data_IF_353039807021
#
_entry.id   IF_353039807021
#
_cell.length_a   1.000
_cell.length_b   1.000
_cell.length_c   1.000
_cell.angle_alpha   90.00
_cell.angle_beta   90.00
_cell.angle_gamma   90.00
#
_symmetry.space_group_name_H-M   'P 1'
#
loop_
_entity.id
_entity.type
_entity.pdbx_description
1 polymer ?
#
# COMPACT_ATOMS: atom_id res chain seq x y z
N UNK A 1 -38.05 -11.13 8.70
CA UNK A 1 -36.63 -11.87 9.01
C UNK A 1 -35.26 -10.59 8.63
N UNK A 2 -35.48 -10.02 9.43
CA UNK A 2 -33.79 -8.79 9.93
C UNK A 2 -33.13 -9.81 9.60
N UNK A 3 -31.95 -9.42 8.96
CA UNK A 3 -30.56 -9.74 8.83
C UNK A 3 -29.61 -8.60 9.13
N UNK A 4 -29.64 -8.27 10.53
CA UNK A 4 -28.72 -7.37 11.00
C UNK A 4 -28.13 -7.79 11.67
N UNK A 5 -27.30 -9.46 11.56
CA UNK A 5 -26.24 -9.62 12.05
C UNK A 5 -25.14 -8.80 11.76
N UNK A 6 -24.70 -7.34 12.76
CA UNK A 6 -23.56 -7.03 12.41
C UNK A 6 -22.53 -8.07 12.19
N UNK A 7 -21.36 -7.98 11.24
CA UNK A 7 -20.67 -8.54 10.85
C UNK A 7 -19.21 -8.83 12.38
N UNK A 8 -19.26 -9.85 12.53
CA UNK A 8 -18.33 -10.00 14.03
C UNK A 8 -17.03 -9.34 14.29
N UNK A 9 -16.35 -8.92 12.90
CA UNK A 9 -15.79 -7.38 12.97
C UNK A 9 -16.12 -6.15 13.17
N UNK A 10 -17.32 -6.05 13.38
CA UNK A 10 -17.85 -4.30 13.30
C UNK A 10 -17.95 -3.81 14.54
N UNK A 11 -17.41 -4.78 16.04
CA UNK A 11 -17.48 -4.43 17.44
C UNK A 11 -15.89 -3.91 17.24
N UNK A 12 -15.11 -3.92 16.61
CA UNK A 12 -13.70 -3.75 16.42
C UNK A 12 -13.51 -1.96 15.80
N UNK A 13 -14.49 -1.69 14.74
CA UNK A 13 -14.10 -0.61 13.93
C UNK A 13 -15.54 0.31 14.03
N UNK A 14 -15.00 2.10 14.52
CA UNK A 14 -15.92 2.95 14.44
C UNK A 14 -16.65 3.27 13.05
N UNK A 15 -16.22 2.68 12.08
CA UNK A 15 -16.40 3.30 10.51
C UNK A 15 -15.84 1.87 9.83
N UNK A 16 -16.37 1.45 8.87
CA UNK A 16 -15.97 1.05 7.17
C UNK A 16 -16.58 1.97 6.14
N UNK A 17 -14.97 2.44 5.57
CA UNK A 17 -15.62 3.34 4.20
C UNK A 17 -14.98 2.07 3.39
N UNK A 18 -15.72 1.81 2.48
CA UNK A 18 -15.54 1.02 1.29
C UNK A 18 -15.88 1.83 -0.03
N UNK A 19 -14.80 2.04 -0.82
CA UNK A 19 -14.81 2.72 -1.83
C UNK A 19 -14.71 1.85 -3.83
N UNK A 20 -15.55 1.09 -3.99
CA UNK A 20 -15.16 0.53 -5.09
C UNK A 20 -15.04 1.09 -6.71
N UNK A 21 -13.83 2.14 -6.43
CA UNK A 21 -13.33 2.45 -7.53
C UNK A 21 -12.15 2.30 -8.14
N UNK A 22 -11.85 2.42 -9.61
CA UNK A 22 -10.27 2.52 -9.61
C UNK A 22 -9.31 3.61 -9.24
N UNK A 23 -8.28 2.89 -8.75
CA UNK A 23 -7.31 3.10 -7.92
C UNK A 23 -6.27 4.03 -8.92
N UNK A 24 -6.00 5.52 -8.69
CA UNK A 24 -5.42 6.27 -9.50
C UNK A 24 -3.95 6.94 -8.85
N UNK A 25 -3.00 7.31 -9.45
CA UNK A 25 -1.74 8.29 -8.31
C UNK A 25 -1.85 9.68 -9.51
N UNK A 26 -3.61 10.04 -9.48
CA UNK A 26 -3.56 11.57 -9.31
C UNK A 26 -3.65 12.66 -8.64
N UNK A 27 -2.38 13.38 -8.41
CA UNK A 27 -2.26 14.13 -7.23
C UNK A 27 -3.22 15.08 -6.61
N UNK A 28 -3.63 14.95 -5.31
CA UNK A 28 -5.34 15.42 -5.12
C UNK A 28 -6.47 14.46 -5.46
N UNK A 29 -6.60 13.51 -5.94
CA UNK A 29 -7.16 13.05 -6.82
C UNK A 29 -8.22 12.01 -5.27
N UNK A 30 -9.91 12.01 -5.42
CA UNK A 30 -10.69 11.47 -4.94
C UNK A 30 -10.03 10.21 -5.15
N UNK A 31 -9.84 9.77 -6.05
CA UNK A 31 -9.19 7.79 -5.88
C UNK A 31 -7.60 7.36 -6.04
N UNK A 32 -6.99 8.45 -5.50
CA UNK A 32 -5.89 8.81 -5.14
C UNK A 32 -5.78 8.27 -3.01
N UNK A 33 -5.15 6.93 -3.20
CA UNK A 33 -5.31 6.60 -1.56
C UNK A 33 -4.44 7.13 -0.72
N UNK A 34 -3.34 8.03 -1.13
CA UNK A 34 -2.50 9.04 -0.60
C UNK A 34 -3.08 9.68 -0.19
N UNK A 35 -4.69 10.85 -0.94
CA UNK A 35 -5.42 11.61 -0.58
C UNK A 35 -6.16 10.93 0.24
N UNK A 36 -6.57 10.12 0.88
CA UNK A 36 -7.42 9.09 1.85
C UNK A 36 -6.39 9.24 2.70
N UNK A 37 -5.61 8.60 3.09
CA UNK A 37 -4.11 9.19 3.88
C UNK A 37 -4.27 10.28 4.61
N UNK A 38 -3.94 11.42 3.91
CA UNK A 38 -3.91 12.60 4.37
C UNK A 38 -4.75 13.29 5.07
N UNK A 39 -6.13 12.92 4.99
CA UNK A 39 -7.14 13.23 5.44
C UNK A 39 -8.07 12.47 6.20
N UNK A 40 -7.57 11.29 6.58
CA UNK A 40 -8.06 9.67 7.85
C UNK A 40 -6.75 9.76 8.71
N UNK A 41 -5.59 10.05 8.48
CA UNK A 41 -4.12 9.26 9.19
C UNK A 41 -4.20 10.91 10.28
N UNK A 42 -5.00 11.35 10.29
CA UNK A 42 -4.42 12.81 11.08
C UNK A 42 -4.66 13.12 12.27
N UNK A 43 -4.30 12.91 13.50
CA UNK A 43 -4.82 12.90 14.99
C UNK A 43 -3.38 11.95 15.82
N UNK A 44 -3.23 12.53 16.78
CA UNK A 44 -2.38 11.56 17.14
C UNK A 44 -2.35 10.77 18.51
N UNK A 45 -3.58 10.06 18.42
CA UNK A 45 -4.72 9.49 19.42
C UNK A 45 -4.68 8.20 18.06
N UNK A 46 -4.73 8.40 16.68
CA UNK A 46 -4.89 7.11 15.84
C UNK A 46 -3.61 6.31 15.53
N UNK A 47 -3.61 5.18 15.20
CA UNK A 47 -2.42 4.29 14.48
C UNK A 47 -3.56 4.41 13.15
N UNK A 48 -2.39 4.75 12.15
CA UNK A 48 -2.62 5.11 10.84
C UNK A 48 -1.70 3.51 10.55
N UNK A 49 -2.13 2.34 9.68
CA UNK A 49 -1.50 1.21 8.90
C UNK A 49 -2.10 1.53 7.53
N UNK A 50 -1.12 1.86 6.64
CA UNK A 50 -1.54 1.33 5.04
C UNK A 50 -1.11 0.30 4.56
N UNK A 51 -1.69 -0.39 4.03
CA UNK A 51 -1.14 -1.53 2.86
C UNK A 51 -1.64 -1.24 1.47
N UNK A 52 -0.65 -1.00 0.57
CA UNK A 52 -0.38 -1.28 -1.06
C UNK A 52 -0.32 -2.48 -1.35
N UNK A 53 -1.76 -2.83 -2.59
CA UNK A 53 -2.01 -4.33 -2.75
C UNK A 53 -3.19 -4.30 -3.90
N UNK A 54 -2.74 -3.75 -5.05
CA UNK A 54 -3.88 -3.65 -6.28
C UNK A 54 -3.51 -4.29 -7.39
N UNK A 55 -2.67 -5.43 -7.51
CA UNK A 55 -2.75 -6.28 -8.63
C UNK A 55 -1.82 -5.28 -9.95
N UNK A 56 -1.24 -4.06 -9.91
CA UNK A 56 -1.10 -3.40 -10.64
C UNK A 56 0.43 -2.30 -10.31
N UNK A 57 1.51 -3.54 -10.73
CA UNK A 57 3.26 -3.27 -10.51
C UNK A 57 3.82 -1.49 -11.28
N UNK A 58 3.29 -1.29 -11.60
CA UNK A 58 3.36 0.45 -12.28
C UNK A 58 2.94 1.50 -11.54
N UNK A 59 1.76 0.76 -11.46
CA UNK A 59 0.43 2.21 -10.21
C UNK A 59 1.23 1.96 -8.85
N UNK A 60 1.63 0.78 -8.48
CA UNK A 60 2.25 0.61 -6.72
C UNK A 60 3.70 1.09 -6.76
N UNK A 61 4.44 1.22 -8.01
CA UNK A 61 5.72 1.90 -8.22
C UNK A 61 5.52 3.14 -8.09
N UNK A 62 4.62 4.04 -8.30
CA UNK A 62 4.33 5.30 -8.56
C UNK A 62 3.98 5.80 -7.20
N UNK A 63 3.28 5.71 -6.64
CA UNK A 63 2.40 5.43 -5.19
C UNK A 63 3.63 4.88 -4.23
N UNK A 64 4.13 3.86 -4.38
CA UNK A 64 5.39 4.20 -3.59
C UNK A 64 5.95 5.28 -3.40
N UNK A 65 6.70 5.69 -4.71
CA UNK A 65 7.51 6.76 -4.89
C UNK A 65 6.94 7.86 -4.36
N UNK A 66 6.00 8.27 -4.29
CA UNK A 66 5.13 9.23 -3.79
C UNK A 66 5.09 9.26 -2.63
N UNK A 67 4.40 8.11 -1.94
CA UNK A 67 4.22 7.86 -0.65
C UNK A 67 5.83 8.26 0.18
N UNK A 68 6.37 7.57 -0.47
CA UNK A 68 8.24 7.67 0.66
C UNK A 68 9.05 9.26 -0.08
N UNK A 69 8.24 9.82 -1.00
CA UNK A 69 8.79 11.08 -1.08
C UNK A 69 8.17 12.13 -0.43
N UNK A 70 7.10 11.95 0.56
CA UNK A 70 6.07 12.84 1.03
C UNK A 70 6.52 12.80 2.59
N UNK A 71 7.17 13.57 3.45
CA UNK A 71 7.44 13.66 4.09
C UNK A 71 6.19 13.66 5.17
N UNK A 72 5.14 14.68 4.76
CA UNK A 72 3.89 14.67 5.45
C UNK A 72 3.04 13.43 5.35
N UNK A 73 3.10 12.36 4.69
CA UNK A 73 2.91 11.09 4.77
C UNK A 73 3.39 9.98 5.11
N UNK A 74 4.65 9.99 5.00
CA UNK A 74 5.29 9.00 6.13
C UNK A 74 5.36 9.29 7.89
N UNK A 75 5.19 10.82 8.03
CA UNK A 75 4.96 10.57 8.92
C UNK A 75 3.90 10.91 10.09
N UNK A 76 2.70 10.41 9.18
CA UNK A 76 1.42 9.90 9.49
C UNK A 76 0.97 8.69 9.51
N UNK A 77 1.63 8.00 8.76
CA UNK A 77 1.45 6.42 8.69
C UNK A 77 2.17 5.45 9.58
N UNK A 78 1.71 5.16 10.82
CA UNK A 78 2.48 4.48 11.56
C UNK A 78 2.93 3.20 11.37
N UNK A 79 2.56 2.18 10.28
CA UNK A 79 2.58 1.10 9.55
C UNK A 79 2.44 1.18 8.10
N UNK A 80 3.87 0.64 7.26
CA UNK A 80 3.14 0.46 6.03
C UNK A 80 3.21 -1.06 4.97
N UNK A 81 2.62 -1.52 4.66
CA UNK A 81 2.87 -3.24 4.03
C UNK A 81 2.76 -3.14 2.27
N UNK A 82 3.37 -3.52 1.83
CA UNK A 82 3.73 -3.07 0.19
C UNK A 82 4.19 -4.62 0.07
N UNK A 83 3.05 -5.54 -1.18
CA UNK A 83 3.05 -6.12 -1.89
C UNK A 83 4.33 -5.72 -2.81
N UNK A 84 5.27 -6.97 -2.93
CA UNK A 84 6.18 -7.25 -3.63
C UNK A 84 6.24 -8.34 -4.69
N UNK A 85 5.44 -8.13 -5.80
CA UNK A 85 5.83 -9.34 -6.78
C UNK A 85 7.36 -9.56 -7.32
N UNK A 86 7.66 -10.56 -6.79
CA UNK A 86 8.63 -11.35 -6.60
C UNK A 86 8.86 -12.29 -7.94
N UNK A 87 9.57 -12.21 -8.70
CA UNK A 87 9.80 -13.41 -10.17
C UNK A 87 9.65 -14.38 -9.30
N UNK A 88 9.03 -15.17 -8.68
CA UNK A 88 9.41 -16.73 -8.30
C UNK A 88 9.05 -17.31 -9.48
N UNK A 89 9.49 -19.24 -9.63
CA UNK A 89 9.21 -19.76 -10.65
C UNK A 89 7.87 -20.52 -10.18
N UNK A 90 7.38 -20.07 -8.82
CA UNK A 90 6.02 -20.57 -8.54
C UNK A 90 5.10 -19.33 -9.34
N UNK A 91 5.10 -17.95 -9.26
CA UNK A 91 4.38 -17.14 -9.95
C UNK A 91 4.51 -17.34 -11.47
N UNK A 92 5.71 -17.89 -12.34
CA UNK A 92 5.12 -17.99 -13.77
C UNK A 92 4.33 -18.75 -13.80
N UNK A 93 4.21 -19.99 -12.96
CA UNK A 93 3.04 -20.93 -13.53
C UNK A 93 1.50 -20.42 -13.30
N UNK A 94 1.45 -19.64 -12.48
CA UNK A 94 0.30 -18.83 -12.36
C UNK A 94 -0.44 -17.18 -13.67
N UNK A 95 0.69 -17.43 -14.34
CA UNK A 95 0.86 -16.18 -15.87
C UNK A 95 1.27 -15.14 -15.38
N UNK A 96 1.53 -14.86 -14.07
CA UNK A 96 1.72 -13.70 -12.93
C UNK A 96 3.11 -12.83 -13.46
N UNK A 97 4.18 -13.81 -14.22
CA UNK A 97 5.84 -13.80 -14.29
C UNK A 97 6.06 -13.49 -15.70
N UNK A 98 4.70 -13.09 -16.66
CA UNK A 98 4.91 -13.03 -18.02
C UNK A 98 5.31 -11.63 -18.38
N UNK A 99 4.93 -10.24 -17.42
CA UNK A 99 5.08 -8.82 -18.01
C UNK A 99 6.27 -8.34 -18.26
N UNK A 100 6.75 -8.30 -19.33
CA UNK A 100 7.82 -7.73 -20.00
C UNK A 100 8.25 -5.88 -19.53
N UNK A 101 7.24 -5.53 -19.43
CA UNK A 101 7.01 -4.29 -18.60
C UNK A 101 7.27 -4.01 -16.82
N UNK A 102 7.70 -4.28 -16.54
CA UNK A 102 8.61 -4.45 -15.20
C UNK A 102 10.31 -3.99 -15.91
N UNK A 103 10.27 -3.12 -15.57
CA UNK A 103 11.82 -2.54 -15.41
C UNK A 103 12.41 -3.19 -14.46
N UNK A 104 14.00 -3.75 -15.25
CA UNK A 104 14.88 -4.68 -14.42
C UNK A 104 15.54 -3.78 -13.51
N UNK A 105 15.06 -2.63 -13.17
CA UNK A 105 15.99 -1.76 -11.67
C UNK A 105 14.80 -2.17 -10.87
N UNK A 106 13.24 -2.19 -11.54
CA UNK A 106 12.51 -2.27 -9.94
C UNK A 106 11.95 -3.89 -9.37
N UNK A 107 12.91 -4.30 -10.26
CA UNK A 107 12.88 -6.16 -9.26
C UNK A 107 13.85 -6.72 -9.15
N UNK A 108 14.91 -5.51 -9.00
CA UNK A 108 15.77 -6.29 -8.23
C UNK A 108 15.55 -6.32 -6.59
N UNK A 109 15.69 -7.69 -5.84
CA UNK A 109 15.48 -7.65 -4.26
C UNK A 109 16.58 -6.87 -3.58
N UNK A 110 17.65 -6.77 -3.87
CA UNK A 110 18.57 -5.59 -3.58
C UNK A 110 18.23 -4.28 -2.97
N UNK A 111 17.31 -3.92 -4.23
CA UNK A 111 16.97 -2.81 -4.68
C UNK A 111 16.02 -2.42 -3.40
N UNK A 112 15.19 -3.40 -3.18
CA UNK A 112 14.12 -3.28 -2.13
C UNK A 112 14.43 -3.59 -1.04
N UNK A 113 15.19 -4.74 -0.43
CA UNK A 113 15.94 -4.07 1.24
C UNK A 113 16.74 -2.83 1.04
N UNK A 114 17.13 -2.44 -0.02
CA UNK A 114 17.82 -0.68 0.40
C UNK A 114 16.75 0.39 0.68
N UNK A 115 15.66 0.01 -0.49
CA UNK A 115 14.07 0.72 0.08
C UNK A 115 13.70 0.67 1.26
N UNK A 116 13.17 -0.81 1.88
CA UNK A 116 12.76 -0.90 2.89
C UNK A 116 13.93 -0.50 3.84
N UNK A 117 15.04 -0.48 4.16
CA UNK A 117 16.00 -0.34 4.96
C UNK A 117 16.29 1.33 5.69
N UNK A 118 16.10 2.28 4.04
CA UNK A 118 16.49 3.13 4.47
C UNK A 118 15.16 3.88 5.03
N UNK A 119 13.41 3.18 4.28
CA UNK A 119 12.54 3.58 5.28
C UNK A 119 12.55 3.87 6.33
N UNK A 120 13.11 2.50 7.21
CA UNK A 120 12.90 1.87 8.75
C UNK A 120 14.31 3.13 9.17
N UNK A 121 15.44 3.39 8.35
CA UNK A 121 16.07 4.47 9.12
C UNK A 121 15.64 5.78 9.28
N UNK A 122 14.49 5.92 8.53
CA UNK A 122 14.22 7.96 8.54
C UNK A 122 12.40 7.54 9.74
N UNK A 123 12.61 6.07 10.42
CA UNK A 123 11.46 6.16 11.43
C UNK A 123 10.58 5.35 10.41
N UNK A 124 10.05 4.63 9.78
CA UNK A 124 8.73 4.21 9.00
C UNK A 124 8.82 2.86 8.98
N UNK A 125 8.18 2.40 9.74
CA UNK A 125 8.14 0.77 10.10
C UNK A 125 6.88 -0.20 8.72
N UNK A 126 8.09 -0.21 7.65
CA UNK A 126 8.02 -0.79 6.48
C UNK A 126 8.16 -2.03 6.61
N UNK A 127 6.95 -2.93 5.92
CA UNK A 127 7.12 -4.28 5.69
C UNK A 127 6.81 -4.44 4.33
N UNK A 128 7.25 -6.08 4.23
CA UNK A 128 6.87 -7.11 2.41
C UNK A 128 5.96 -7.47 3.45
N UNK A 129 4.72 -8.02 2.26
CA UNK A 129 3.50 -8.56 1.87
C UNK A 129 4.15 -9.22 1.08
N UNK A 130 4.40 -11.02 1.25
CA UNK A 130 4.33 -11.86 0.27
C UNK A 130 2.97 -12.11 -0.72
#
# INVERSE_FOLDING_TARGET
MSSDEAHPLARFFRALHFSNTKVTNEDGGADNPLTAIRKMCRGLDRVCVFKLDIDSPVLEGKLLDAFLSSRSLTEVVDEFYVEKHIRTGAMKMHGMGTDRRFSPGVNDLSNWYKTVTNARKKGLRMHFWP
#
